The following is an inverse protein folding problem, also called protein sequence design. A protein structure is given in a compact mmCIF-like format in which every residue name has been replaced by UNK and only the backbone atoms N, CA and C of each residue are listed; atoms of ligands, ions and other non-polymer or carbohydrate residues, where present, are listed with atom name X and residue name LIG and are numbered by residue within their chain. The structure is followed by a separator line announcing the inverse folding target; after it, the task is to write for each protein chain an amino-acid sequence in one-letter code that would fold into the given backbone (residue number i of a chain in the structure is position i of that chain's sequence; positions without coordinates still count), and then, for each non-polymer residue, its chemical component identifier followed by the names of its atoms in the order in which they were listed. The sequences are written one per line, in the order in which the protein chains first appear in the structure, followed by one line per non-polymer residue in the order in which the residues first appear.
data_IF_383558883039
#
_entry.id   IF_383558883039
#
_cell.length_a   1.000
_cell.length_b   1.000
_cell.length_c   1.000
_cell.angle_alpha   90.00
_cell.angle_beta   90.00
_cell.angle_gamma   90.00
#
_symmetry.space_group_name_H-M   'P 1'
#
loop_
_entity.id
_entity.type
_entity.pdbx_description
1 polymer ?
#
# COMPACT_ATOMS: atom_id res chain seq x y z
N UNK A 1 -7.47 15.73 5.83
CA UNK A 1 -7.51 14.82 7.18
C UNK A 1 -6.52 13.92 6.09
N UNK A 2 -5.75 13.18 6.77
CA UNK A 2 -4.60 12.28 6.59
C UNK A 2 -5.13 11.10 6.87
N UNK A 3 -4.25 10.02 5.77
CA UNK A 3 -4.63 8.62 5.96
C UNK A 3 -3.65 8.36 5.45
N UNK A 4 -3.35 6.86 6.28
CA UNK A 4 -2.05 5.83 6.00
C UNK A 4 -2.65 4.58 5.38
N UNK A 5 -2.15 4.44 4.41
CA UNK A 5 -2.08 3.22 3.72
C UNK A 5 -1.05 2.03 3.33
N UNK A 6 -0.77 1.30 2.63
CA UNK A 6 0.40 0.18 2.77
C UNK A 6 -0.10 -0.67 1.59
N UNK A 7 1.31 -0.46 1.13
CA UNK A 7 0.89 -1.67 -0.80
C UNK A 7 1.99 -2.39 -0.15
N UNK A 8 1.87 -3.14 -1.47
CA UNK A 8 3.50 -4.55 -1.49
C UNK A 8 3.57 -4.19 -3.46
N UNK A 9 5.12 -4.22 -2.90
CA UNK A 9 5.77 -4.32 -3.51
C UNK A 9 7.11 -5.34 -4.29
N UNK A 10 7.17 -5.78 -5.72
CA UNK A 10 8.31 -6.49 -5.63
C UNK A 10 9.52 -6.12 -7.00
N UNK A 11 10.51 -6.67 -6.80
CA UNK A 11 11.88 -6.48 -7.56
C UNK A 11 12.04 -8.11 -7.95
N UNK A 12 12.65 -8.05 -8.76
CA UNK A 12 13.96 -9.77 -8.82
C UNK A 12 14.59 -9.42 -8.95
N UNK A 13 15.84 -8.29 -8.78
CA UNK A 13 17.20 -8.61 -8.67
C UNK A 13 17.37 -6.96 -7.58
N UNK A 14 18.11 -6.18 -6.54
CA UNK A 14 18.68 -5.28 -6.74
C UNK A 14 19.10 -4.51 -7.10
N UNK A 15 18.75 -4.52 -8.60
CA UNK A 15 19.39 -3.48 -9.56
C UNK A 15 17.64 -3.04 -9.69
N UNK A 16 16.99 -3.55 -10.27
CA UNK A 16 15.26 -3.53 -10.69
C UNK A 16 14.90 -2.77 -9.82
N UNK A 17 14.12 -1.98 -10.24
CA UNK A 17 12.90 -1.04 -9.80
C UNK A 17 12.03 -2.08 -9.10
N UNK A 18 11.35 -1.35 -7.78
CA UNK A 18 10.25 -2.26 -7.14
C UNK A 18 8.81 -1.80 -7.75
N UNK A 19 8.30 -2.82 -8.15
CA UNK A 19 6.72 -2.37 -8.87
C UNK A 19 5.85 -2.65 -7.78
N UNK A 20 4.73 -1.82 -8.32
CA UNK A 20 3.56 -2.43 -7.27
C UNK A 20 2.36 -3.70 -7.33
N UNK A 21 2.47 -4.02 -6.86
CA UNK A 21 1.55 -5.84 -7.33
C UNK A 21 -0.14 -5.24 -6.52
N UNK A 22 -0.77 -6.40 -7.02
CA UNK A 22 -2.24 -6.87 -6.78
C UNK A 22 -2.06 -8.02 -6.37
N UNK A 23 -2.44 -8.13 -4.88
CA UNK A 23 -1.95 -9.36 -4.40
C UNK A 23 -3.27 -10.17 -3.74
N UNK A 24 -3.80 -10.88 -4.42
CA UNK A 24 -5.28 -11.78 -3.66
C UNK A 24 -4.81 -12.37 -2.92
N UNK A 25 -5.01 -12.23 -1.26
CA UNK A 25 -4.85 -12.66 -0.30
C UNK A 25 -5.40 -13.71 0.12
N UNK A 26 -6.46 -14.63 -0.65
CA UNK A 26 -7.32 -15.79 -0.51
C UNK A 26 -5.91 -16.91 -1.23
N UNK A 27 -5.47 -16.63 -2.25
CA UNK A 27 -4.94 -17.82 -2.18
C UNK A 27 -3.10 -17.41 -2.84
N UNK A 28 -3.11 -15.99 -2.60
CA UNK A 28 -1.50 -15.47 -2.56
C UNK A 28 -1.41 -15.47 -3.89
N UNK A 29 -1.95 -15.33 -4.89
CA UNK A 29 -1.28 -14.98 -6.17
C UNK A 29 -1.24 -13.74 -5.99
N UNK A 30 -0.33 -12.73 -7.00
CA UNK A 30 0.00 -11.73 -7.65
C UNK A 30 0.65 -11.34 -8.28
N UNK A 31 0.36 -10.11 -8.70
CA UNK A 31 0.99 -10.19 -10.05
C UNK A 31 0.82 -8.06 -10.62
N UNK A 32 1.79 -7.59 -11.28
CA UNK A 32 2.63 -5.97 -10.93
C UNK A 32 1.32 -5.36 -12.02
N UNK A 33 1.67 -4.06 -11.24
CA UNK A 33 0.58 -3.44 -12.09
C UNK A 33 1.45 -2.21 -12.34
N UNK A 34 1.07 -1.29 -13.50
CA UNK A 34 1.91 -0.17 -13.76
C UNK A 34 0.96 1.03 -13.08
N UNK A 35 -0.22 1.23 -12.67
CA UNK A 35 -1.22 2.04 -12.14
C UNK A 35 -1.61 1.54 -10.86
N UNK A 36 -1.37 2.78 -9.72
CA UNK A 36 -1.10 2.50 -8.42
C UNK A 36 -2.94 2.25 -8.44
N UNK A 37 -4.06 2.74 -9.03
CA UNK A 37 -5.59 2.62 -8.91
C UNK A 37 -5.51 1.21 -8.77
N UNK A 38 -4.80 0.25 -9.28
CA UNK A 38 -4.92 -1.24 -9.67
C UNK A 38 -3.99 -2.04 -8.20
N UNK A 39 -3.41 -1.53 -7.63
CA UNK A 39 -2.85 -1.74 -6.41
C UNK A 39 -3.75 -2.27 -5.52
N UNK A 40 -3.29 -3.30 -4.71
CA UNK A 40 -4.04 -3.61 -3.30
C UNK A 40 -3.63 -2.39 -2.17
N UNK A 41 -4.63 -1.98 -1.91
CA UNK A 41 -4.26 -1.32 -0.43
C UNK A 41 -4.79 -2.09 0.39
N UNK A 42 -3.74 -1.68 1.56
CA UNK A 42 -4.07 -2.52 3.08
C UNK A 42 -4.16 -1.67 3.87
N UNK A 43 -4.68 -1.58 5.03
CA UNK A 43 -4.94 -0.45 6.11
C UNK A 43 -4.54 -0.72 6.99
N UNK A 44 -4.09 -2.04 7.92
CA UNK A 44 -3.00 -2.72 8.67
C UNK A 44 -1.73 -2.95 8.68
N UNK A 45 -1.10 -2.54 9.15
CA UNK A 45 0.70 -2.40 8.91
C UNK A 45 1.02 -3.59 8.85
N UNK A 46 0.76 -4.36 10.11
CA UNK A 46 1.19 -5.40 10.69
C UNK A 46 0.55 -6.92 9.84
N UNK A 47 -1.03 -6.75 9.29
CA UNK A 47 -1.27 -7.62 8.50
C UNK A 47 -0.60 -7.61 6.92
N UNK A 48 -0.14 -6.48 6.69
CA UNK A 48 0.46 -6.43 5.41
C UNK A 48 2.05 -6.60 5.33
N UNK A 49 2.77 -6.56 6.43
CA UNK A 49 4.12 -7.23 6.75
C UNK A 49 4.19 -8.61 7.13
N UNK A 50 2.79 -9.21 7.34
CA UNK A 50 2.39 -10.92 7.47
C UNK A 50 2.64 -11.53 5.84
N UNK A 51 1.72 -10.30 5.00
CA UNK A 51 1.67 -10.73 4.10
C UNK A 51 3.08 -10.88 3.08
N UNK A 52 4.03 -9.81 3.58
CA UNK A 52 5.07 -9.26 3.01
C UNK A 52 5.99 -11.05 2.93
N UNK A 53 5.76 -11.02 4.23
CA UNK A 53 6.93 -12.04 5.01
C UNK A 53 6.08 -13.57 4.03
N UNK A 54 5.28 -13.79 3.86
CA UNK A 54 4.60 -15.07 3.08
C UNK A 54 4.85 -15.12 1.75
N UNK A 55 5.16 -13.75 1.27
CA UNK A 55 5.23 -13.64 -0.15
C UNK A 55 6.84 -14.02 -0.24
N UNK A 56 7.54 -13.73 0.53
CA UNK A 56 9.05 -13.77 0.30
C UNK A 56 9.19 -15.42 0.71
N UNK A 57 8.17 -16.18 1.51
CA UNK A 57 8.67 -17.43 1.92
C UNK A 57 8.36 -18.19 0.77
N UNK A 58 7.03 -18.09 0.14
CA UNK A 58 7.00 -18.68 -1.29
C UNK A 58 7.85 -18.29 -2.40
N UNK A 59 8.47 -17.30 -2.48
CA UNK A 59 9.42 -16.92 -3.69
C UNK A 59 10.86 -17.56 -3.53
N UNK A 60 11.09 -17.72 -1.94
CA UNK A 60 12.52 -18.79 -1.87
C UNK A 60 11.79 -20.01 -1.85
N UNK A 61 10.81 -20.85 -1.74
CA UNK A 61 10.69 -22.22 -1.59
C UNK A 61 10.14 -22.18 -3.67
N UNK A 62 9.98 -21.70 -3.96
CA UNK A 62 9.69 -22.00 -5.05
C UNK A 62 11.19 -21.95 -6.48
N UNK A 63 11.88 -20.97 -5.53
CA UNK A 63 13.61 -20.70 -6.03
C UNK A 63 13.39 -19.78 -7.26
N UNK A 64 12.69 -18.77 -6.48
CA UNK A 64 12.49 -17.22 -7.58
C UNK A 64 13.48 -16.53 -6.84
N UNK A 65 13.86 -15.15 -7.40
CA UNK A 65 14.92 -14.27 -6.36
C UNK A 65 13.91 -13.05 -5.81
N UNK A 66 12.59 -13.28 -6.71
CA UNK A 66 11.74 -12.02 -5.69
C UNK A 66 12.12 -11.59 -4.62
N UNK A 67 12.07 -10.52 -4.41
CA UNK A 67 11.95 -9.73 -3.42
C UNK A 67 10.64 -9.01 -3.12
N UNK A 68 10.02 -8.78 -1.46
CA UNK A 68 8.93 -8.23 -1.53
C UNK A 68 8.78 -6.98 -0.48
N UNK A 69 7.97 -6.20 -0.42
CA UNK A 69 8.19 -5.26 0.16
C UNK A 69 6.90 -4.36 0.73
N UNK A 70 6.61 -3.83 1.59
CA UNK A 70 5.83 -2.91 1.86
C UNK A 70 6.13 -1.70 1.83
N UNK A 71 5.41 -0.43 1.10
CA UNK A 71 5.21 0.26 1.17
C UNK A 71 4.42 1.28 1.78
N UNK A 72 4.69 2.27 2.49
CA UNK A 72 4.25 3.26 3.17
C UNK A 72 3.85 4.50 2.49
N UNK A 73 2.67 4.72 2.37
CA UNK A 73 1.92 5.99 1.64
C UNK A 73 0.89 6.48 2.58
N UNK A 74 0.96 8.27 3.11
CA UNK A 74 0.19 9.09 3.28
C UNK A 74 -0.59 9.30 2.15
N UNK A 75 -1.80 9.37 2.79
CA UNK A 75 -2.78 10.08 1.36
C UNK A 75 -3.33 11.20 2.04
N UNK A 76 -3.40 12.02 1.74
CA UNK A 76 -3.93 13.49 2.63
C UNK A 76 -5.42 13.96 1.41
N UNK A 77 -6.27 14.27 2.08
CA UNK A 77 -7.43 14.31 1.36
C UNK A 77 -8.02 15.80 1.58
N UNK A 78 -8.27 16.50 1.05
CA UNK A 78 -9.12 17.99 1.28
C UNK A 78 -10.50 18.09 0.62
N UNK A 79 -11.15 18.74 1.06
CA UNK A 79 -12.84 19.02 0.98
C UNK A 79 -13.04 20.53 0.21
N UNK A 80 -13.44 21.26 -0.34
CA UNK A 80 -13.78 22.79 -0.58
C UNK A 80 -15.10 22.59 -1.23
N UNK A 81 -15.40 23.87 -0.96
CA UNK A 81 -17.01 24.26 -1.22
C UNK A 81 -16.83 24.66 -2.47
N UNK A 82 -18.30 25.42 -2.54
CA UNK A 82 -18.53 25.69 -4.13
C UNK A 82 -17.75 26.68 -4.20
N UNK A 83 -17.47 27.47 -3.32
CA UNK A 83 -16.74 29.11 -3.54
C UNK A 83 -15.54 28.61 -3.60
N UNK A 84 -14.75 27.57 -3.36
CA UNK A 84 -12.98 27.09 -3.45
C UNK A 84 -12.51 27.13 -2.48
N UNK A 85 -13.20 27.47 -1.34
CA UNK A 85 -12.84 27.42 -0.19
C UNK A 85 -12.46 26.11 0.89
N UNK A 86 -11.42 26.08 1.41
CA UNK A 86 -11.31 24.29 2.39
C UNK A 86 -12.03 24.52 3.31
N UNK A 87 -12.47 23.34 3.22
CA UNK A 87 -13.92 22.96 4.64
C UNK A 87 -13.13 22.29 5.11
N UNK A 88 -13.18 22.36 6.79
CA UNK A 88 -12.65 21.21 7.58
C UNK A 88 -13.47 20.37 8.33
N UNK A 89 -13.90 19.09 8.19
CA UNK A 89 -15.02 18.63 8.43
C UNK A 89 -14.66 17.50 9.27
N UNK A 90 -14.10 17.98 10.53
CA UNK A 90 -13.84 16.82 10.96
C UNK A 90 -13.78 17.47 12.38
N UNK A 91 -14.20 17.78 12.30
CA UNK A 91 -14.02 18.06 13.37
C UNK A 91 -13.36 17.65 14.52
N UNK A 92 -13.58 17.21 13.36
CA UNK A 92 -13.20 16.28 13.49
C UNK A 92 -12.28 15.95 14.27
N UNK A 93 -12.61 15.33 14.57
CA UNK A 93 -11.93 14.90 14.61
C UNK A 93 -10.61 14.99 15.42
N UNK A 94 -10.94 15.17 14.91
CA UNK A 94 -9.55 14.70 15.33
C UNK A 94 -8.87 14.79 15.75
N UNK A 95 -8.55 15.77 15.78
CA UNK A 95 -7.68 15.73 15.70
C UNK A 95 -7.33 16.32 16.33
N UNK A 96 -6.84 16.13 16.77
CA UNK A 96 -6.16 16.10 17.00
C UNK A 96 -5.03 16.70 17.71
N UNK A 97 -4.99 16.89 17.18
CA UNK A 97 -4.52 17.18 17.65
C UNK A 97 -4.15 18.06 17.89
N UNK A 98 -4.17 18.63 17.70
CA UNK A 98 -3.29 18.66 17.61
C UNK A 98 -3.32 18.84 18.48
#
# INVERSE_FOLDING_TARGET
MIRTQYLIGRRNSEESEIELLNVNTRNMNSYVVSDLSQATIFEDREKTLGIVKALNLFAQALGTEFEHFMKEEQVESKFYDEDGAEVSLMENEEEPTE
#
